data_IF_234946826736
#
_entry.id   IF_234946826736
#
_cell.length_a   1.000
_cell.length_b   1.000
_cell.length_c   1.000
_cell.angle_alpha   90.00
_cell.angle_beta   90.00
_cell.angle_gamma   90.00
#
_symmetry.space_group_name_H-M   'P 1'
#
loop_
_entity.id
_entity.type
_entity.pdbx_description
1 polymer ?
#
# COMPACT_ATOMS: atom_id res chain seq x y z
N UNK A 1 -13.13 -41.93 -8.66
CA UNK A 1 -13.95 -41.09 -9.04
C UNK A 1 -13.76 -39.50 -7.82
N UNK A 2 -13.62 -39.68 -6.16
CA UNK A 2 -13.59 -38.40 -5.81
C UNK A 2 -11.94 -37.93 -5.37
N UNK A 3 -10.97 -38.66 -6.13
CA UNK A 3 -9.79 -38.54 -5.53
C UNK A 3 -9.26 -38.26 -6.58
N UNK A 4 -9.64 -37.85 -8.29
CA UNK A 4 -9.13 -37.16 -9.31
C UNK A 4 -9.62 -36.07 -9.67
N UNK A 5 -11.01 -36.28 -8.79
CA UNK A 5 -11.78 -34.36 -8.88
C UNK A 5 -10.75 -33.30 -7.82
N UNK A 6 -10.90 -33.84 -6.60
CA UNK A 6 -9.88 -32.96 -5.64
C UNK A 6 -8.61 -33.22 -5.94
N UNK A 7 -7.91 -33.52 -7.14
CA UNK A 7 -6.67 -33.31 -7.51
C UNK A 7 -6.59 -32.18 -8.37
N UNK A 8 -7.65 -32.60 -9.34
CA UNK A 8 -8.13 -31.58 -10.38
C UNK A 8 -8.45 -30.19 -10.19
N UNK A 9 -9.46 -29.96 -8.74
CA UNK A 9 -9.67 -28.64 -7.90
C UNK A 9 -8.56 -28.32 -7.71
N UNK A 10 -7.21 -29.13 -6.67
CA UNK A 10 -6.42 -28.57 -6.04
C UNK A 10 -5.35 -27.95 -7.21
N UNK A 11 -5.10 -28.54 -8.05
CA UNK A 11 -4.18 -28.03 -9.21
C UNK A 11 -4.53 -26.60 -9.66
N UNK A 12 -5.79 -26.16 -10.37
CA UNK A 12 -6.60 -25.22 -10.19
C UNK A 12 -6.24 -24.30 -9.44
N UNK A 13 -6.53 -24.30 -8.02
CA UNK A 13 -6.06 -23.32 -6.75
C UNK A 13 -4.85 -22.51 -7.15
N UNK A 14 -3.98 -23.70 -6.94
CA UNK A 14 -2.54 -23.56 -7.17
C UNK A 14 -2.03 -22.50 -8.33
N UNK A 15 -2.53 -22.74 -9.35
CA UNK A 15 -2.08 -22.21 -9.99
C UNK A 15 -3.05 -20.61 -10.64
N UNK A 16 -4.39 -20.37 -10.25
CA UNK A 16 -5.06 -19.09 -9.56
C UNK A 16 -4.54 -18.16 -8.38
N UNK A 17 -3.46 -18.44 -7.28
CA UNK A 17 -3.11 -18.37 -6.32
C UNK A 17 -1.99 -17.61 -6.96
N UNK A 18 -0.86 -18.33 -7.57
CA UNK A 18 0.22 -17.85 -8.68
C UNK A 18 -0.08 -16.92 -9.74
N UNK A 19 -1.32 -16.88 -10.45
CA UNK A 19 -1.43 -15.80 -11.13
C UNK A 19 -1.67 -14.65 -10.54
N UNK A 20 -2.40 -14.63 -9.55
CA UNK A 20 -3.11 -13.47 -8.37
C UNK A 20 -2.06 -12.99 -7.80
N UNK A 21 -0.89 -13.52 -7.34
CA UNK A 21 0.49 -13.10 -6.87
C UNK A 21 1.49 -12.56 -8.01
N UNK A 22 1.54 -12.85 -9.19
CA UNK A 22 2.09 -12.01 -9.89
C UNK A 22 1.63 -10.98 -10.62
N UNK A 23 0.03 -10.88 -10.57
CA UNK A 23 -0.75 -9.69 -11.16
C UNK A 23 -0.58 -8.90 -9.85
N UNK A 24 -0.20 -9.05 -8.65
CA UNK A 24 0.11 -7.94 -7.34
C UNK A 24 1.25 -7.31 -7.17
N UNK A 25 2.23 -8.48 -8.25
CA UNK A 25 3.65 -8.17 -8.02
C UNK A 25 3.68 -7.05 -8.48
N UNK A 26 2.57 -7.35 -10.14
CA UNK A 26 3.24 -6.17 -11.39
C UNK A 26 2.31 -4.79 -10.33
N UNK A 27 1.42 -5.03 -9.63
CA UNK A 27 0.41 -3.53 -9.15
C UNK A 27 1.60 -3.09 -7.87
N UNK A 28 2.32 -3.67 -7.64
CA UNK A 28 3.07 -3.00 -6.81
C UNK A 28 4.39 -2.07 -7.62
N UNK A 29 5.02 -2.85 -8.31
CA UNK A 29 6.19 -2.24 -9.61
C UNK A 29 5.68 -1.44 -9.91
N UNK A 30 3.92 -1.01 -10.35
CA UNK A 30 3.73 0.06 -10.86
C UNK A 30 3.67 1.23 -10.24
N UNK A 31 3.34 0.99 -8.89
CA UNK A 31 3.16 1.59 -7.72
C UNK A 31 5.07 2.45 -7.02
N UNK A 32 5.85 1.52 -7.43
CA UNK A 32 7.00 1.83 -7.26
C UNK A 32 8.17 2.85 -8.28
N UNK A 33 7.65 2.11 -9.45
CA UNK A 33 8.74 2.52 -9.92
C UNK A 33 8.55 3.93 -10.78
N UNK A 34 7.11 4.85 -10.36
CA UNK A 34 7.10 6.35 -10.43
C UNK A 34 7.82 6.72 -9.36
N UNK A 35 7.94 6.20 -8.21
CA UNK A 35 8.96 7.40 -6.90
C UNK A 35 10.19 6.68 -7.08
N UNK A 36 10.77 5.67 -8.24
CA UNK A 36 12.41 5.24 -8.00
C UNK A 36 12.73 6.97 -9.28
N UNK A 37 11.58 6.87 -10.59
CA UNK A 37 11.70 7.90 -11.29
C UNK A 37 11.47 9.35 -10.96
N UNK A 38 10.78 9.56 -10.01
CA UNK A 38 10.43 11.08 -9.96
C UNK A 38 11.18 11.67 -10.31
N UNK A 39 12.80 12.07 -9.88
CA UNK A 39 13.87 13.09 -10.07
C UNK A 39 14.03 13.08 -11.60
N UNK A 40 14.58 11.85 -12.16
CA UNK A 40 14.72 12.03 -13.56
C UNK A 40 13.72 12.48 -14.24
N UNK A 41 12.39 12.49 -14.19
CA UNK A 41 10.89 12.86 -14.63
C UNK A 41 10.88 14.42 -14.52
N UNK A 42 11.27 14.87 -13.27
CA UNK A 42 11.26 16.63 -12.65
C UNK A 42 12.10 17.13 -13.16
N UNK A 43 13.49 16.96 -13.87
CA UNK A 43 14.50 17.30 -14.35
C UNK A 43 14.21 17.54 -16.11
N UNK A 44 13.93 16.14 -16.68
CA UNK A 44 13.66 16.57 -18.04
C UNK A 44 12.10 16.95 -18.09
N UNK A 45 11.20 16.85 -17.23
CA UNK A 45 9.90 17.89 -17.97
C UNK A 45 9.73 19.20 -17.19
N UNK A 46 10.54 19.66 -16.08
CA UNK A 46 10.68 20.63 -15.71
C UNK A 46 9.60 20.95 -14.74
N UNK A 47 9.57 20.01 -14.05
CA UNK A 47 8.34 20.01 -12.26
C UNK A 47 8.50 20.65 -11.85
N UNK A 48 7.88 20.90 -10.82
CA UNK A 48 7.97 21.54 -9.58
C UNK A 48 7.89 20.45 -8.47
N UNK A 49 8.41 20.47 -7.49
CA UNK A 49 8.00 18.98 -6.16
C UNK A 49 6.49 18.83 -6.02
N UNK A 50 5.93 20.05 -5.85
CA UNK A 50 3.93 20.02 -5.63
C UNK A 50 3.98 19.28 -7.23
N UNK A 51 4.06 19.60 -8.31
CA UNK A 51 3.38 18.68 -9.33
C UNK A 51 4.16 17.16 -9.27
N UNK A 52 5.53 16.65 -8.62
CA UNK A 52 5.63 15.32 -8.19
C UNK A 52 4.86 14.82 -7.15
N UNK A 53 4.59 15.52 -6.62
CA UNK A 53 3.92 14.95 -5.43
C UNK A 53 2.24 14.80 -5.66
N UNK A 54 1.44 15.76 -6.40
CA UNK A 54 0.67 15.32 -6.97
C UNK A 54 0.74 14.30 -7.71
N UNK A 55 1.24 13.98 -9.30
CA UNK A 55 1.42 12.82 -9.48
C UNK A 55 1.27 11.56 -8.84
N UNK A 56 2.67 11.64 -7.74
CA UNK A 56 2.83 10.32 -7.28
C UNK A 56 1.72 9.92 -6.59
N UNK A 57 1.49 10.87 -5.53
CA UNK A 57 0.38 10.89 -4.32
C UNK A 57 -0.90 10.59 -5.13
N UNK A 58 -1.87 12.05 -5.09
CA UNK A 58 -3.43 12.55 -5.13
C UNK A 58 -4.08 12.00 -6.16
N UNK A 59 -3.58 11.71 -7.27
CA UNK A 59 -3.70 11.98 -8.88
C UNK A 59 -3.85 10.07 -9.03
N UNK A 60 -3.45 9.47 -8.50
CA UNK A 60 -3.43 8.05 -8.49
C UNK A 60 -4.45 7.71 -7.53
N UNK A 61 -4.13 8.15 -6.22
CA UNK A 61 -5.22 7.83 -5.00
C UNK A 61 -6.45 8.01 -4.80
N UNK A 62 -6.70 9.36 -5.21
CA UNK A 62 -8.21 9.94 -5.39
C UNK A 62 -9.33 9.06 -6.53
N UNK A 63 -8.96 8.27 -7.32
CA UNK A 63 -9.57 7.61 -8.63
C UNK A 63 -9.46 6.03 -7.80
N UNK A 64 -8.80 5.79 -7.47
CA UNK A 64 -8.04 4.42 -6.77
C UNK A 64 -9.06 4.15 -5.59
N UNK A 65 -9.38 4.92 -4.61
CA UNK A 65 -9.83 5.04 -3.69
C UNK A 65 -11.71 5.27 -3.68
N UNK A 66 -11.85 6.10 -4.51
CA UNK A 66 -13.37 6.24 -4.89
C UNK A 66 -13.92 5.27 -5.65
N UNK A 67 -12.98 4.83 -6.91
CA UNK A 67 -13.36 3.49 -7.49
C UNK A 67 -13.69 2.34 -6.73
N UNK A 68 -12.61 1.73 -5.97
CA UNK A 68 -12.20 1.09 -5.35
C UNK A 68 -14.05 0.26 -4.51
N UNK A 69 -14.56 0.99 -3.95
CA UNK A 69 -15.90 0.73 -3.77
C UNK A 69 -17.50 0.62 -4.52
N UNK A 70 -17.34 0.99 -5.48
CA UNK A 70 -17.91 0.56 -6.34
C UNK A 70 -18.10 -0.74 -7.57
N UNK A 71 -16.95 -0.48 -7.11
CA UNK A 71 -16.00 -2.12 -8.37
C UNK A 71 -16.41 -3.04 -6.85
N UNK A 72 -16.32 -3.03 -5.86
CA UNK A 72 -16.42 -4.51 -4.97
C UNK A 72 -17.15 -4.64 -5.20
N UNK A 73 -18.27 -3.77 -5.17
CA UNK A 73 -20.02 -4.00 -5.32
C UNK A 73 -20.22 -4.90 -6.46
N UNK A 74 -19.63 -4.19 -7.52
CA UNK A 74 -19.73 -4.88 -8.84
C UNK A 74 -19.05 -6.34 -9.10
N UNK A 75 -17.62 -6.66 -8.40
CA UNK A 75 -17.45 -8.22 -8.26
C UNK A 75 -18.11 -8.71 -7.68
N UNK A 76 -19.26 -8.33 -6.39
CA UNK A 76 -19.62 -8.99 -6.02
C UNK A 76 -21.38 -9.89 -6.40
N UNK A 77 -21.37 -9.38 -7.66
CA UNK A 77 -22.50 -9.36 -8.31
C UNK A 77 -22.70 -10.92 -9.06
N UNK A 78 -23.82 -11.76 -8.83
CA UNK A 78 -23.37 -13.35 -9.30
C UNK A 78 -23.30 -13.22 -10.76
N UNK A 79 -23.30 -12.08 -11.57
CA UNK A 79 -23.52 -11.91 -13.03
C UNK A 79 -21.73 -11.77 -13.79
N UNK A 80 -21.12 -11.02 -12.64
CA UNK A 80 -19.92 -10.52 -12.61
C UNK A 80 -18.49 -11.82 -12.77
N UNK A 81 -18.02 -11.44 -14.03
CA UNK A 81 -17.07 -12.30 -14.47
C UNK A 81 -15.83 -11.76 -13.63
N UNK A 82 -15.05 -12.31 -12.86
CA UNK A 82 -13.94 -11.33 -11.92
C UNK A 82 -12.55 -11.91 -12.47
N UNK A 83 -12.62 -12.85 -13.10
CA UNK A 83 -11.28 -12.90 -13.69
C UNK A 83 -11.31 -11.91 -15.00
N UNK A 84 -12.38 -11.79 -15.55
CA UNK A 84 -12.64 -10.71 -16.92
C UNK A 84 -12.49 -9.57 -16.36
N UNK A 85 -12.65 -8.92 -14.94
CA UNK A 85 -12.61 -7.91 -14.47
C UNK A 85 -11.28 -7.39 -13.63
N UNK A 86 -10.72 -8.34 -13.56
CA UNK A 86 -9.18 -8.45 -12.79
C UNK A 86 -8.29 -8.15 -14.36
N UNK A 87 -8.42 -9.32 -15.16
CA UNK A 87 -7.35 -9.44 -16.57
C UNK A 87 -7.98 -7.26 -17.23
N UNK A 88 -8.63 -7.15 -17.58
CA UNK A 88 -9.28 -5.80 -18.26
C UNK A 88 -8.42 -4.80 -17.23
N UNK A 89 -9.03 -4.61 -15.69
CA UNK A 89 -7.80 -3.95 -14.98
C UNK A 89 -6.51 -4.16 -15.23
N UNK A 90 -5.78 -4.93 -15.24
CA UNK A 90 -4.54 -5.30 -15.68
C UNK A 90 -4.41 -4.69 -17.00
N UNK A 91 -5.10 -5.07 -17.94
CA UNK A 91 -4.37 -3.99 -19.22
C UNK A 91 -4.63 -2.84 -19.12
N UNK A 92 -5.78 -2.35 -18.25
CA UNK A 92 -5.68 -0.90 -18.49
C UNK A 92 -4.36 -0.14 -17.80
N UNK A 93 -4.55 -0.85 -16.28
CA UNK A 93 -3.22 -0.06 -15.50
C UNK A 93 -1.98 -0.21 -16.37
N UNK A 94 -2.08 -1.46 -17.19
CA UNK A 94 -0.18 -1.73 -17.56
C UNK A 94 0.02 -0.67 -19.15
N UNK A 95 -1.06 -0.37 -19.77
CA UNK A 95 -1.24 0.23 -21.13
C UNK A 95 -1.28 2.04 -20.29
N UNK A 96 -1.98 2.14 -19.34
CA UNK A 96 -1.36 3.70 -19.18
C UNK A 96 -0.22 3.77 -18.55
N UNK A 97 0.39 2.50 -17.48
CA UNK A 97 2.25 2.94 -17.39
C UNK A 97 2.87 2.93 -18.20
N UNK A 98 2.20 2.02 -19.45
CA UNK A 98 3.44 2.40 -20.40
C UNK A 98 3.25 4.04 -21.60
N UNK A 99 1.79 4.12 -20.98
CA UNK A 99 1.94 5.86 -21.57
C UNK A 99 2.65 7.03 -20.93
N UNK A 100 3.08 6.67 -19.71
CA UNK A 100 3.56 7.29 -18.60
C UNK A 100 4.85 7.93 -19.88
N UNK A 101 5.36 6.59 -19.80
CA UNK A 101 6.84 7.01 -20.83
C UNK A 101 6.54 7.43 -21.97
N UNK A 102 5.57 8.04 -22.76
CA UNK A 102 5.43 9.09 -24.18
C UNK A 102 5.00 10.45 -23.52
N UNK A 103 4.41 10.91 -22.68
CA UNK A 103 3.83 11.72 -22.01
C UNK A 103 5.03 12.21 -21.96
N UNK A 104 4.94 13.95 -23.05
CA UNK A 104 5.69 14.89 -23.12
C UNK A 104 5.39 16.15 -22.41
N UNK A 105 4.77 16.48 -21.30
CA UNK A 105 4.43 17.35 -20.48
C UNK A 105 3.71 16.85 -18.96
N UNK A 106 3.26 17.29 -18.12
CA UNK A 106 2.92 17.27 -16.88
C UNK A 106 1.30 16.50 -17.01
N UNK A 107 0.82 17.67 -17.87
CA UNK A 107 -0.79 16.95 -17.74
C UNK A 107 -0.92 15.93 -18.57
N UNK A 108 -0.41 15.52 -19.72
CA UNK A 108 0.04 14.04 -20.09
C UNK A 108 0.41 12.75 -18.95
N UNK A 109 1.27 13.06 -18.40
CA UNK A 109 1.48 12.05 -17.53
C UNK A 109 0.56 12.23 -16.12
N UNK A 110 0.08 13.20 -15.57
CA UNK A 110 -0.87 13.41 -14.53
C UNK A 110 -2.10 12.48 -14.95
N UNK A 111 -2.68 12.34 -16.73
CA UNK A 111 -3.92 12.18 -16.96
C UNK A 111 -3.30 10.10 -17.17
N UNK A 112 -2.38 9.93 -17.44
CA UNK A 112 -1.61 8.72 -17.32
C UNK A 112 -1.88 8.18 -16.39
N UNK A 113 -1.74 9.04 -15.17
CA UNK A 113 -1.44 8.39 -13.73
C UNK A 113 -2.87 8.33 -13.29
N UNK A 114 -3.74 9.02 -13.43
CA UNK A 114 -4.87 9.25 -12.96
C UNK A 114 -5.86 7.79 -13.93
N UNK A 115 -5.31 7.61 -14.83
CA UNK A 115 -5.80 6.05 -15.54
C UNK A 115 -4.91 4.67 -15.15
N UNK A 116 -3.76 4.76 -14.60
CA UNK A 116 -3.45 3.67 -13.59
C UNK A 116 -4.23 3.64 -12.19
N UNK A 117 -4.36 4.44 -11.59
CA UNK A 117 -5.56 4.71 -10.43
C UNK A 117 -6.92 3.90 -10.87
N UNK A 118 -7.69 4.22 -11.79
CA UNK A 118 -8.74 3.71 -12.45
C UNK A 118 -8.27 2.31 -12.49
N UNK A 119 -7.53 1.79 -13.10
CA UNK A 119 -7.29 0.28 -13.69
C UNK A 119 -7.26 -0.55 -12.10
N UNK A 120 -6.01 0.21 -11.36
CA UNK A 120 -5.67 -0.81 -10.22
C UNK A 120 -6.96 -0.97 -9.65
N UNK A 121 -7.76 -0.10 -9.29
CA UNK A 121 -8.87 0.13 -8.25
C UNK A 121 -10.22 -1.46 -8.47
N UNK A 122 -9.54 -1.95 -9.81
CA UNK A 122 -10.45 -3.17 -10.62
C UNK A 122 -9.62 -4.42 -9.96
N UNK A 123 -8.76 -4.57 -9.22
CA UNK A 123 -7.68 -5.78 -8.80
C UNK A 123 -7.90 -6.55 -8.04
N UNK A 124 -7.59 -5.60 -6.82
CA UNK A 124 -7.77 -6.04 -5.46
C UNK A 124 -9.20 -6.71 -4.55
N UNK A 125 -10.10 -6.07 -4.94
CA UNK A 125 -11.87 -6.48 -4.45
C UNK A 125 -11.66 -7.95 -4.52
N UNK A 126 -11.83 -8.15 -6.68
CA UNK A 126 -12.35 -9.12 -7.34
C UNK A 126 -11.49 -10.39 -7.00
N UNK A 127 -10.21 -10.07 -6.88
CA UNK A 127 -8.76 -11.02 -6.28
C UNK A 127 -9.17 -11.86 -5.16
N UNK A 128 -9.64 -10.87 -3.93
CA UNK A 128 -9.77 -11.54 -2.89
C UNK A 128 -10.91 -12.50 -2.96
N UNK A 129 -12.31 -11.98 -3.20
CA UNK A 129 -13.56 -12.33 -3.60
C UNK A 129 -12.96 -13.65 -3.92
N UNK A 130 -12.16 -13.78 -5.31
CA UNK A 130 -12.30 -14.92 -5.77
C UNK A 130 -11.32 -15.85 -5.03
N UNK A 131 -10.25 -15.64 -4.15
CA UNK A 131 -9.74 -16.61 -3.23
C UNK A 131 -10.49 -17.24 -2.22
N UNK A 132 -11.19 -16.04 -1.80
CA UNK A 132 -12.54 -16.68 -0.85
C UNK A 132 -13.36 -17.91 -1.33
N UNK A 133 -13.85 -17.89 -2.73
CA UNK A 133 -14.82 -18.63 -2.94
C UNK A 133 -13.94 -20.12 -3.24
N UNK A 134 -12.74 -20.38 -3.80
CA UNK A 134 -11.93 -21.62 -4.24
C UNK A 134 -10.87 -21.69 -3.14
N UNK A 135 -11.53 -21.19 -2.04
CA UNK A 135 -9.87 -22.33 -0.60
C UNK A 135 -10.66 -22.45 0.31
N UNK A 136 -11.00 -23.64 0.81
CA UNK A 136 -11.66 -23.51 1.81
C UNK A 136 -11.03 -22.66 3.31
N UNK A 137 -12.47 -22.14 4.08
CA UNK A 137 -12.71 -21.93 5.41
C UNK A 137 -11.07 -21.27 5.73
N UNK A 138 -10.17 -22.74 6.31
CA UNK A 138 -9.77 -22.71 7.27
C UNK A 138 -7.94 -22.45 6.38
N UNK A 139 -8.06 -22.41 5.42
CA UNK A 139 -6.86 -21.94 4.76
C UNK A 139 -7.03 -20.55 4.28
N UNK A 140 -7.95 -19.88 4.03
CA UNK A 140 -8.21 -18.67 3.50
C UNK A 140 -6.92 -17.42 3.87
N UNK A 141 -7.11 -17.56 5.14
CA UNK A 141 -6.06 -16.61 5.71
C UNK A 141 -4.54 -16.91 5.04
N UNK A 142 -4.21 -18.25 5.33
CA UNK A 142 -2.90 -18.68 4.38
C UNK A 142 -2.74 -18.11 2.89
N UNK A 143 -3.80 -18.49 2.11
CA UNK A 143 -3.65 -17.67 0.92
C UNK A 143 -3.81 -16.72 0.61
N UNK A 144 -4.39 -15.97 1.44
CA UNK A 144 -4.87 -14.13 1.63
C UNK A 144 -3.11 -13.97 1.92
N UNK A 145 -2.62 -14.17 2.26
CA UNK A 145 -1.35 -14.30 3.24
C UNK A 145 -0.30 -14.13 2.01
N UNK A 146 -0.38 -15.18 1.26
CA UNK A 146 0.32 -15.82 0.20
C UNK A 146 0.29 -14.49 -1.09
N UNK A 147 -0.89 -14.30 -1.62
CA UNK A 147 -1.31 -13.18 -2.00
C UNK A 147 -0.76 -12.32 -1.69
N UNK A 148 -0.79 -11.62 -0.48
CA UNK A 148 0.10 -10.47 -0.07
C UNK A 148 1.40 -10.31 -0.04
N UNK A 149 2.08 -11.59 -0.50
CA UNK A 149 3.63 -11.44 -0.42
C UNK A 149 3.90 -10.61 -1.45
N UNK A 150 2.87 -10.40 -2.72
CA UNK A 150 3.22 -9.56 -3.82
C UNK A 150 3.44 -8.03 -3.70
N UNK A 151 2.99 -7.44 -2.27
CA UNK A 151 3.20 -6.12 -1.92
C UNK A 151 4.83 -5.80 -1.67
N UNK A 152 5.55 -6.34 -0.82
CA UNK A 152 6.95 -6.38 -0.40
C UNK A 152 8.20 -6.46 -1.60
N UNK A 153 7.61 -7.86 -2.37
CA UNK A 153 8.29 -8.43 -3.45
C UNK A 153 8.28 -7.43 -4.88
N UNK A 154 6.71 -6.77 -5.23
CA UNK A 154 6.73 -6.07 -6.04
C UNK A 154 7.09 -4.44 -5.72
N UNK A 155 7.26 -4.23 -4.46
CA UNK A 155 8.00 -2.83 -3.73
C UNK A 155 9.51 -2.84 -4.23
N UNK A 156 10.11 -4.08 -3.75
CA UNK A 156 11.92 -4.57 -3.91
C UNK A 156 11.98 -4.31 -4.96
N UNK A 157 11.04 -5.28 -5.95
CA UNK A 157 11.17 -4.63 -7.59
C UNK A 157 11.33 -3.85 -8.03
N UNK A 158 9.85 -3.32 -7.92
CA UNK A 158 9.80 -2.55 -8.66
C UNK A 158 10.69 -0.85 -8.05
N UNK A 159 11.20 -0.67 -7.14
CA UNK A 159 12.44 0.04 -6.42
C UNK A 159 13.57 -0.18 -7.69
N UNK A 160 14.03 -1.46 -7.43
CA UNK A 160 15.10 -2.31 -7.94
C UNK A 160 15.16 -2.22 -9.65
N UNK A 161 14.16 -2.60 -10.35
CA UNK A 161 13.73 -2.87 -12.00
C UNK A 161 14.01 -1.23 -12.36
N UNK A 162 13.13 -0.24 -11.68
CA UNK A 162 12.67 1.27 -12.29
C UNK A 162 14.02 1.45 -12.08
N UNK A 163 14.91 1.53 -10.65
CA UNK A 163 16.21 2.40 -11.12
C UNK A 163 17.25 1.68 -11.76
N UNK A 164 17.22 0.69 -12.18
CA UNK A 164 18.26 0.61 -13.26
C UNK A 164 17.72 0.30 -14.30
N UNK A 165 16.87 0.41 -14.48
CA UNK A 165 16.11 0.79 -16.07
C UNK A 165 16.57 2.00 -16.43
N UNK A 166 16.08 2.95 -15.04
CA UNK A 166 16.43 4.35 -15.23
C UNK A 166 17.28 4.62 -15.98
N UNK A 167 18.72 3.90 -15.52
CA UNK A 167 19.95 4.31 -15.91
C UNK A 167 20.75 3.87 -17.00
N UNK A 168 20.13 2.81 -17.55
CA UNK A 168 20.11 2.13 -18.36
C UNK A 168 19.34 2.65 -20.10
N UNK A 169 18.22 2.70 -19.38
CA UNK A 169 17.55 3.12 -21.06
C UNK A 169 16.63 4.17 -20.93
N UNK A 170 16.68 5.63 -19.19
CA UNK A 170 16.22 6.00 -19.07
C UNK A 170 14.68 6.07 -18.68
N UNK A 171 14.33 7.25 -18.21
CA UNK A 171 12.98 6.66 -17.10
C UNK A 171 11.46 6.87 -18.37
N UNK A 172 11.52 6.86 -19.77
CA UNK A 172 10.55 6.80 -20.88
C UNK A 172 10.59 5.38 -21.07
N UNK A 173 11.63 4.91 -21.53
CA UNK A 173 11.85 2.86 -21.65
C UNK A 173 11.60 2.28 -19.81
N UNK A 174 11.93 2.64 -19.20
CA UNK A 174 11.74 1.85 -18.34
C UNK A 174 9.55 1.95 -18.01
N UNK A 175 9.02 3.08 -17.97
CA UNK A 175 7.50 3.04 -17.98
C UNK A 175 7.40 1.59 -19.41
N UNK A 176 7.41 1.69 -20.42
CA UNK A 176 7.23 0.89 -21.67
C UNK A 176 7.47 -0.74 -20.82
N UNK A 177 8.82 -0.87 -20.77
CA UNK A 177 9.58 -2.08 -20.53
C UNK A 177 8.59 -2.43 -19.02
N UNK A 178 8.26 -2.09 -18.13
CA UNK A 178 7.26 -2.30 -16.90
C UNK A 178 5.63 -2.46 -17.99
N UNK A 179 5.36 -1.45 -18.46
CA UNK A 179 4.01 -1.55 -18.52
C UNK A 179 4.09 -2.72 -19.68
N UNK A 180 4.31 -3.09 -20.29
CA UNK A 180 3.98 -3.87 -22.07
C UNK A 180 3.82 -4.94 -21.26
N UNK A 181 4.36 -5.93 -20.44
CA UNK A 181 4.81 -7.24 -19.73
C UNK A 181 3.06 -7.26 -18.64
N UNK A 182 2.85 -6.43 -18.54
CA UNK A 182 1.90 -6.37 -17.71
C UNK A 182 0.12 -6.53 -19.00
N UNK A 183 0.23 -6.18 -19.96
CA UNK A 183 -1.01 -6.32 -21.02
C UNK A 183 -0.30 -8.02 -20.98
N UNK A 184 0.63 -8.42 -21.73
CA UNK A 184 0.72 -9.69 -21.86
C UNK A 184 0.28 -11.05 -20.73
N UNK A 185 0.39 -10.66 -19.52
CA UNK A 185 -0.20 -11.11 -18.18
C UNK A 185 -1.69 -11.24 -18.44
N UNK A 186 -1.82 -9.59 -19.10
CA UNK A 186 -3.78 -9.56 -18.79
C UNK A 186 -4.37 -10.76 -19.98
N UNK A 187 -3.41 -11.07 -20.89
CA UNK A 187 -3.91 -12.33 -21.73
C UNK A 187 -4.01 -13.57 -20.83
N UNK A 188 -2.73 -13.91 -20.15
CA UNK A 188 -2.41 -14.82 -19.22
C UNK A 188 -3.92 -15.19 -18.28
N UNK A 189 -4.03 -13.89 -17.99
CA UNK A 189 -5.38 -13.69 -16.68
C UNK A 189 -6.78 -14.28 -17.92
N UNK A 190 -6.95 -13.93 -18.80
CA UNK A 190 -8.47 -14.09 -19.58
C UNK A 190 -8.46 -15.64 -19.66
N UNK A 191 -7.03 -16.49 -20.03
CA UNK A 191 -7.29 -17.75 -20.39
C UNK A 191 -7.25 -18.46 -19.40
N UNK A 192 -6.06 -18.19 -18.40
CA UNK A 192 -6.06 -19.47 -17.46
C UNK A 192 -6.68 -18.94 -16.13
N UNK A 193 -7.20 -18.11 -15.64
CA UNK A 193 -8.13 -17.87 -14.45
C UNK A 193 -10.41 -18.09 -14.77
N UNK A 194 -10.54 -18.77 -13.81
CA UNK A 194 -11.73 -19.14 -14.10
C UNK A 194 -12.33 -18.47 -12.66
N UNK A 195 -13.42 -17.79 -12.89
CA UNK A 195 -14.76 -17.97 -11.81
C UNK A 195 -15.27 -19.22 -11.33
N UNK A 196 -14.96 -19.73 -10.13
CA UNK A 196 -15.13 -21.06 -9.44
C UNK A 196 -17.24 -20.58 -9.82
N UNK A 197 -17.95 -19.62 -9.22
CA UNK A 197 -19.30 -19.23 -9.53
C UNK A 197 -19.61 -19.68 -10.74
N UNK A 198 -18.96 -20.16 -12.01
CA UNK A 198 -19.39 -20.10 -13.15
C UNK A 198 -19.27 -21.59 -13.50
N UNK A 199 -18.02 -21.93 -12.82
CA UNK A 199 -17.76 -23.43 -13.30
C UNK A 199 -17.81 -24.00 -12.14
N UNK A 200 -18.97 -24.09 -11.19
CA UNK A 200 -19.38 -25.22 -10.43
C UNK A 200 -18.51 -25.69 -8.93
N UNK A 201 -17.35 -24.85 -9.17
CA UNK A 201 -16.04 -25.10 -8.39
C UNK A 201 -15.82 -24.27 -7.17
N UNK A 202 -17.69 -23.60 -6.64
CA UNK A 202 -17.44 -23.02 -5.32
C UNK A 202 -17.36 -24.51 -4.57
N UNK A 203 -16.54 -23.85 -3.46
CA UNK A 203 -16.64 -24.55 -1.97
C UNK A 203 -17.68 -24.58 -1.36
N UNK A 204 -18.01 -25.77 -0.51
CA UNK A 204 -19.32 -26.12 0.40
C UNK A 204 -19.24 -24.71 1.34
N UNK A 205 -19.91 -24.08 1.96
CA UNK A 205 -20.20 -23.53 3.18
C UNK A 205 -19.50 -22.40 2.59
N UNK A 206 -19.20 -21.94 1.55
CA UNK A 206 -19.45 -20.15 1.21
C UNK A 206 -20.51 -19.46 0.80
N UNK A 207 -21.49 -20.03 0.90
CA UNK A 207 -22.45 -19.33 1.14
C UNK A 207 -23.39 -18.69 2.05
N UNK A 208 -22.49 -19.10 3.82
CA UNK A 208 -22.92 -17.94 4.64
C UNK A 208 -22.94 -16.73 4.51
N UNK A 209 -23.30 -15.93 3.63
CA UNK A 209 -23.26 -14.36 4.00
C UNK A 209 -23.97 -14.08 5.79
N UNK A 210 -23.60 -14.11 6.64
CA UNK A 210 -23.50 -13.67 7.69
C UNK A 210 -24.54 -12.16 7.19
N UNK A 211 -25.79 -11.89 7.48
CA UNK A 211 -26.14 -10.83 7.48
C UNK A 211 -25.24 -9.16 7.84
N UNK A 212 -24.63 -9.11 6.69
CA UNK A 212 -24.52 -7.83 6.82
C UNK A 212 -24.88 -6.70 7.55
N UNK A 213 -24.42 -5.93 8.27
CA UNK A 213 -25.06 -4.50 8.94
C UNK A 213 -25.37 -3.62 8.07
N UNK A 214 -26.82 -2.88 7.90
CA UNK A 214 -26.20 -1.65 7.24
C UNK A 214 -25.44 -1.00 7.16
N UNK A 215 -24.92 -0.32 6.01
CA UNK A 215 -23.99 0.92 5.76
C UNK A 215 -24.34 1.65 7.07
N UNK A 216 -25.48 2.08 6.79
CA UNK A 216 -25.47 3.36 7.50
C UNK A 216 -25.50 3.01 9.51
N UNK A 217 -25.87 1.94 9.70
CA UNK A 217 -25.89 1.39 11.29
C UNK A 217 -24.32 0.87 11.50
N UNK A 218 -23.75 0.22 10.37
CA UNK A 218 -22.25 0.46 10.67
C UNK A 218 -21.59 1.34 11.00
N UNK A 219 -21.81 2.48 10.00
CA UNK A 219 -21.19 3.59 10.16
C UNK A 219 -21.07 4.55 11.81
N UNK A 220 -22.30 4.41 11.97
CA UNK A 220 -22.77 5.15 13.21
C UNK A 220 -22.38 4.48 14.20
N UNK A 221 -21.96 2.88 14.10
CA UNK A 221 -21.31 2.25 15.64
C UNK A 221 -20.27 2.54 15.81
N UNK A 222 -19.39 2.62 14.54
CA UNK A 222 -18.27 2.67 14.19
C UNK A 222 -17.63 4.17 14.96
N UNK A 223 -18.35 5.68 14.25
CA UNK A 223 -18.19 6.63 14.55
C UNK A 223 -18.50 7.14 16.43
N UNK A 224 -19.37 6.86 16.66
CA UNK A 224 -19.73 6.41 17.84
C UNK A 224 -18.56 5.87 19.20
N UNK A 225 -17.64 5.33 18.30
CA UNK A 225 -16.28 4.75 19.37
C UNK A 225 -15.35 5.80 19.20
N UNK A 226 -14.95 5.99 20.14
CA UNK A 226 -13.86 7.27 20.11
C UNK A 226 -12.36 6.30 20.18
N UNK A 227 -12.48 5.03 20.61
CA UNK A 227 -11.21 4.75 19.97
C UNK A 227 -10.81 4.40 18.95
N UNK A 228 -12.69 3.75 18.25
CA UNK A 228 -12.25 3.69 16.67
C UNK A 228 -11.49 4.99 15.75
N UNK A 229 -12.57 6.06 16.18
CA UNK A 229 -11.77 7.25 15.74
C UNK A 229 -10.69 7.70 15.94
N UNK A 230 -10.12 7.53 16.96
CA UNK A 230 -8.56 7.81 17.37
C UNK A 230 -7.62 6.80 16.32
N UNK A 231 -7.95 5.36 16.27
CA UNK A 231 -7.31 4.37 15.77
C UNK A 231 -7.57 4.66 13.85
N UNK A 232 -8.49 5.00 13.45
CA UNK A 232 -8.42 5.64 11.81
C UNK A 232 -7.52 6.99 12.57
N UNK A 233 -7.70 7.78 12.85
CA UNK A 233 -6.51 9.00 13.06
C UNK A 233 -5.38 8.37 12.90
N UNK A 234 -5.63 7.83 13.92
CA UNK A 234 -3.58 7.23 14.17
C UNK A 234 -3.12 6.36 12.76
N UNK A 235 -3.68 5.55 12.22
CA UNK A 235 -3.57 5.16 10.82
C UNK A 235 -3.37 6.27 10.15
N UNK A 236 -4.35 6.45 9.45
CA UNK A 236 -4.11 7.72 8.27
C UNK A 236 -3.09 8.91 8.68
N UNK A 237 -2.46 9.15 9.88
CA UNK A 237 -1.48 9.89 10.48
C UNK A 237 -0.47 8.68 10.22
N UNK A 238 -0.22 8.17 10.46
CA UNK A 238 1.13 7.20 10.24
C UNK A 238 0.94 6.84 9.03
N UNK A 239 -0.24 6.24 7.92
CA UNK A 239 0.26 6.09 6.22
C UNK A 239 0.58 7.57 5.51
N UNK A 240 -0.20 8.64 6.05
CA UNK A 240 0.73 9.89 5.58
C UNK A 240 1.66 10.19 5.87
N UNK A 241 2.97 9.53 6.31
CA UNK A 241 4.09 9.75 6.45
C UNK A 241 4.60 8.81 5.62
N UNK A 242 4.06 7.13 6.17
CA UNK A 242 4.96 6.45 5.31
C UNK A 242 4.99 6.60 3.81
N UNK A 243 3.82 7.12 3.22
CA UNK A 243 3.59 7.00 1.96
C UNK A 243 4.38 8.39 1.05
N UNK A 244 4.24 9.38 1.80
CA UNK A 244 4.90 11.09 1.84
C UNK A 244 6.39 10.64 1.83
N UNK A 245 6.93 10.04 2.95
CA UNK A 245 8.16 9.89 3.35
C UNK A 245 8.95 9.06 1.69
N UNK A 246 8.53 7.30 1.65
CA UNK A 246 9.15 6.64 0.44
C UNK A 246 9.62 7.51 -1.02
N UNK A 247 8.67 8.12 -1.34
CA UNK A 247 8.78 8.88 -2.50
C UNK A 247 10.00 10.16 -2.48
N UNK A 248 9.87 11.17 -1.00
CA UNK A 248 10.70 12.04 -0.78
C UNK A 248 12.37 11.27 -0.48
N UNK A 249 12.34 10.50 0.23
CA UNK A 249 13.05 9.62 0.57
C UNK A 249 14.17 8.90 -0.37
N UNK A 250 13.65 8.97 -1.61
CA UNK A 250 14.37 8.31 -3.27
C UNK A 250 14.31 9.95 -3.20
N UNK A 251 14.42 10.55 -3.66
CA UNK A 251 14.41 12.14 -3.94
C UNK A 251 15.51 12.67 -3.48
N UNK A 252 15.48 12.40 -1.81
CA UNK A 252 16.73 12.97 -1.35
C UNK A 252 17.83 11.96 -1.45
N UNK A 253 17.99 10.71 -1.83
CA UNK A 253 19.14 10.25 -1.94
C UNK A 253 19.62 10.65 -3.29
N UNK A 254 18.72 10.67 -4.26
CA UNK A 254 19.55 11.25 -5.76
C UNK A 254 20.29 12.90 -5.77
N UNK A 255 19.63 13.78 -5.24
CA UNK A 255 19.06 15.00 -4.94
C UNK A 255 20.29 15.54 -4.52
N UNK A 256 20.37 15.47 -2.74
CA UNK A 256 21.77 15.54 -1.71
C UNK A 256 22.59 13.97 -1.89
N UNK A 257 22.54 13.43 -2.11
CA UNK A 257 23.46 12.40 -2.06
C UNK A 257 24.12 12.40 -3.63
N UNK A 258 23.38 12.74 -5.16
CA UNK A 258 24.00 12.26 -5.47
C UNK A 258 23.88 11.09 -6.30
N UNK A 259 23.18 10.30 -5.61
CA UNK A 259 22.92 8.64 -5.80
C UNK A 259 22.00 8.47 -6.80
N UNK A 260 22.92 7.75 -8.18
CA UNK A 260 21.98 7.44 -9.15
C UNK A 260 20.69 6.76 -8.97
N UNK A 261 19.65 6.95 -9.88
CA UNK A 261 18.11 6.19 -9.66
C UNK A 261 18.45 4.57 -9.28
N UNK A 262 19.14 4.00 -10.04
CA UNK A 262 19.53 2.54 -10.03
C UNK A 262 20.25 2.14 -8.53
N UNK A 263 21.17 2.71 -8.09
CA UNK A 263 21.90 2.67 -6.76
C UNK A 263 20.90 3.18 -5.45
N UNK A 264 20.12 4.08 -5.33
CA UNK A 264 18.80 4.27 -4.61
C UNK A 264 17.73 3.39 -4.98
N UNK A 265 17.34 2.96 -5.92
CA UNK A 265 16.56 1.79 -6.09
C UNK A 265 16.93 0.22 -5.27
N UNK A 266 18.75 -0.03 -5.72
CA UNK A 266 19.03 -0.98 -4.72
C UNK A 266 19.65 -0.70 -3.42
N UNK A 267 19.78 0.23 -2.33
CA UNK A 267 19.98 0.08 -1.54
C UNK A 267 18.88 0.71 -0.90
N UNK A 268 18.28 1.69 -1.14
CA UNK A 268 17.18 2.45 -0.35
C UNK A 268 16.12 1.04 -0.54
N UNK A 269 15.61 0.99 -1.92
CA UNK A 269 14.83 -1.19 -1.56
C UNK A 269 15.17 -1.73 -1.29
N UNK A 270 16.49 -2.21 -0.75
CA UNK A 270 16.67 -3.36 0.19
C UNK A 270 16.20 -2.62 1.87
N UNK A 271 16.73 -1.59 2.07
CA UNK A 271 16.21 -1.23 3.50
C UNK A 271 14.98 -1.57 3.58
N UNK A 272 14.02 -0.32 2.65
CA UNK A 272 12.70 -0.33 3.02
C UNK A 272 11.76 -1.96 3.06
N UNK A 273 11.89 -2.12 1.71
CA UNK A 273 11.48 -3.78 1.75
C UNK A 273 11.79 -4.89 2.93
N UNK A 274 13.22 -4.81 3.35
CA UNK A 274 13.88 -5.64 3.94
C UNK A 274 13.09 -4.96 6.22
N UNK A 275 13.36 -3.99 5.89
CA UNK A 275 13.37 -3.59 7.15
C UNK A 275 11.61 -3.30 7.32
N UNK A 276 11.05 -3.27 6.49
CA UNK A 276 9.30 -2.86 6.24
C UNK A 276 8.97 -4.37 6.84
N UNK A 277 9.13 -5.15 6.39
CA UNK A 277 8.96 -6.51 6.48
C UNK A 277 9.28 -7.04 8.14
N UNK A 278 10.65 -7.11 8.40
CA UNK A 278 10.66 -7.03 9.51
C UNK A 278 9.98 -6.68 10.89
N UNK A 279 9.86 -4.63 10.42
CA UNK A 279 8.68 -4.03 11.11
C UNK A 279 7.58 -4.94 11.31
N UNK A 280 7.08 -5.11 10.54
CA UNK A 280 5.57 -5.36 10.47
C UNK A 280 5.38 -7.16 11.17
N UNK A 281 6.30 -7.61 11.16
CA UNK A 281 6.43 -9.22 11.77
C UNK A 281 6.30 -8.77 13.32
N UNK A 282 7.61 -7.95 13.62
CA UNK A 282 7.94 -7.79 14.51
C UNK A 282 6.61 -6.93 15.82
N UNK A 283 5.73 -5.94 15.02
CA UNK A 283 4.86 -5.49 15.31
C UNK A 283 3.40 -6.31 15.16
N UNK A 284 3.28 -7.53 14.73
CA UNK A 284 2.51 -8.41 15.12
C UNK A 284 3.09 -9.26 16.41
N UNK A 285 4.10 -9.74 16.46
CA UNK A 285 5.02 -10.45 17.74
C UNK A 285 4.56 -9.84 18.86
N UNK A 286 4.71 -8.59 19.09
CA UNK A 286 4.70 -7.94 19.76
C UNK A 286 3.28 -7.41 20.31
N UNK A 287 2.29 -7.43 19.50
CA UNK A 287 0.70 -7.16 19.94
C UNK A 287 -0.17 -8.61 20.55
N UNK A 288 0.60 -9.65 19.98
CA UNK A 288 0.21 -11.24 20.63
C UNK A 288 0.67 -11.53 21.75
N UNK A 289 2.38 -10.98 21.69
CA UNK A 289 2.93 -11.73 23.05
C UNK A 289 2.56 -10.40 24.19
N UNK A 290 2.66 -9.41 23.89
CA UNK A 290 2.31 -8.12 25.19
C UNK A 290 1.14 -8.05 25.25
N UNK A 291 0.06 -7.37 24.36
CA UNK A 291 -1.17 -7.37 23.93
C UNK A 291 -2.32 -8.81 24.87
N UNK A 292 -1.84 -9.80 24.78
CA UNK A 292 -2.10 -10.82 25.19
C UNK A 292 -2.27 -10.72 26.82
N UNK A 293 -1.19 -9.79 27.58
CA UNK A 293 -1.18 -9.34 29.38
C UNK A 293 -2.14 -8.48 29.25
N UNK A 294 -2.02 -7.38 28.17
CA UNK A 294 -3.11 -6.08 28.39
C UNK A 294 -2.90 -5.56 26.98
N UNK A 295 -4.09 -5.47 26.48
CA UNK A 295 -4.69 -5.19 25.22
C UNK A 295 -4.03 -3.75 25.14
N UNK A 296 -3.56 -2.68 25.88
CA UNK A 296 -3.34 -1.79 25.66
C UNK A 296 -2.03 -1.58 25.13
N UNK A 297 -1.12 -2.42 24.99
CA UNK A 297 -0.02 -2.77 24.84
C UNK A 297 0.19 -2.96 23.31
N UNK A 298 -0.80 -3.39 22.44
CA UNK A 298 -1.38 -3.67 20.80
C UNK A 298 -1.20 -2.43 20.46
N UNK A 299 -0.89 -1.15 21.33
CA UNK A 299 -1.66 0.19 20.38
C UNK A 299 0.24 1.14 21.14
N UNK A 300 0.37 0.54 21.86
CA UNK A 300 1.10 1.27 22.99
C UNK A 300 2.83 1.05 22.30
N UNK A 301 3.01 -0.48 21.50
CA UNK A 301 4.58 -0.33 21.05
C UNK A 301 4.40 0.61 19.25
N UNK A 302 3.55 0.68 18.54
CA UNK A 302 3.29 1.33 17.53
C UNK A 302 3.83 3.04 17.97
N UNK A 303 3.09 3.65 19.23
CA UNK A 303 3.41 4.81 19.20
C UNK A 303 4.84 5.30 20.05
N UNK A 304 5.43 4.11 20.65
CA UNK A 304 6.89 3.97 21.37
C UNK A 304 8.08 3.94 20.00
N UNK A 305 7.56 3.08 19.14
CA UNK A 305 8.11 3.31 17.90
C UNK A 305 8.29 4.66 17.24
N UNK A 306 6.95 5.15 16.82
CA UNK A 306 7.03 6.12 16.49
C UNK A 306 7.84 7.26 16.77
N UNK A 307 8.11 7.29 18.47
CA UNK A 307 9.15 8.41 18.77
C UNK A 307 10.18 8.33 18.57
N UNK A 308 10.77 6.51 18.91
CA UNK A 308 12.33 6.08 18.59
C UNK A 308 12.65 6.42 17.13
N UNK A 309 11.86 6.42 16.31
CA UNK A 309 12.09 7.02 14.78
C UNK A 309 12.64 8.33 14.64
N UNK A 310 12.70 9.35 15.89
CA UNK A 310 13.08 10.48 15.98
C UNK A 310 14.54 11.13 15.60
N UNK A 311 15.28 10.62 16.51
CA UNK A 311 16.52 10.87 16.96
C UNK A 311 17.21 10.20 15.79
N UNK A 312 17.06 8.91 15.00
CA UNK A 312 17.81 8.47 14.07
C UNK A 312 17.40 9.00 12.85
N UNK A 313 16.49 9.30 12.59
CA UNK A 313 15.44 10.07 11.29
C UNK A 313 16.69 11.58 10.98
N UNK A 314 16.52 12.15 11.97
CA UNK A 314 17.01 13.32 12.31
C UNK A 314 18.55 13.49 11.92
N UNK A 315 19.60 12.34 12.72
CA UNK A 315 21.19 12.02 12.03
C UNK A 315 20.99 11.29 10.61
N UNK A 316 20.14 10.85 9.83
CA UNK A 316 19.88 10.09 8.91
C UNK A 316 19.53 11.30 7.88
N UNK A 317 18.86 12.56 8.15
CA UNK A 317 18.49 13.23 7.39
C UNK A 317 19.69 14.48 7.23
N UNK A 318 20.70 14.75 8.39
CA UNK A 318 21.58 15.43 8.65
C UNK A 318 22.92 15.31 8.44
N UNK A 319 23.42 14.07 8.26
CA UNK A 319 24.47 13.42 7.99
C UNK A 319 24.93 13.58 5.95
N UNK A 320 26.08 13.56 6.16
CA UNK A 320 26.42 13.77 4.43
C UNK A 320 27.17 12.81 3.34
N UNK A 321 26.86 11.70 4.39
CA UNK A 321 27.44 10.59 4.56
C UNK A 321 26.05 9.42 3.96
N UNK A 322 26.31 9.16 2.67
CA UNK A 322 24.46 8.15 2.11
C UNK A 322 24.27 7.21 2.50
N UNK A 323 25.94 6.37 3.22
CA UNK A 323 25.37 5.05 3.81
C UNK A 323 25.35 4.81 5.20
N UNK A 324 25.96 6.08 5.84
CA UNK A 324 25.19 5.83 7.29
C UNK A 324 23.95 6.51 7.38
N UNK A 325 23.26 7.77 6.55
CA UNK A 325 21.58 7.56 5.98
C UNK A 325 21.31 6.29 6.16
N UNK A 326 21.49 5.83 4.68
CA UNK A 326 21.28 4.27 5.10
C UNK A 326 20.45 3.66 6.12
N UNK A 327 22.06 3.58 6.71
CA UNK A 327 21.70 2.63 7.82
C UNK A 327 21.12 3.04 9.13
N UNK A 328 21.01 4.37 9.38
CA UNK A 328 20.04 5.08 10.49
C UNK A 328 18.81 5.48 9.87
N UNK A 329 18.15 4.62 8.55
CA UNK A 329 16.90 4.89 8.12
C UNK A 329 16.26 3.55 8.50
N UNK A 330 17.56 2.36 8.81
CA UNK A 330 16.75 0.92 9.49
C UNK A 330 15.81 0.99 10.64
N UNK A 331 16.00 1.53 11.28
CA UNK A 331 15.20 1.81 12.46
C UNK A 331 14.17 2.50 12.43
N UNK A 332 13.93 3.77 11.92
CA UNK A 332 13.02 4.33 11.36
C UNK A 332 11.86 3.59 10.43
N UNK A 333 12.67 2.89 9.55
CA UNK A 333 11.54 1.89 8.77
C UNK A 333 11.06 0.81 9.61
N UNK A 334 11.57 0.13 10.44
CA UNK A 334 11.37 -1.00 11.47
C UNK A 334 10.10 -0.41 12.23
N UNK A 335 10.23 0.55 12.96
CA UNK A 335 9.52 1.29 13.70
C UNK A 335 8.08 1.94 13.39
N UNK A 336 8.13 2.24 11.85
CA UNK A 336 7.20 3.02 11.24
C UNK A 336 6.46 1.79 10.55
N UNK A 337 6.77 0.80 10.33
CA UNK A 337 6.37 -0.55 10.19
C UNK A 337 5.24 -1.60 11.21
N UNK A 338 5.39 -1.38 12.12
CA UNK A 338 4.94 -1.65 13.38
C UNK A 338 3.80 -1.86 13.92
N UNK A 339 2.52 -0.57 13.07
CA UNK A 339 1.38 -0.66 13.39
C UNK A 339 0.41 -1.53 12.59
N UNK A 340 0.89 -2.04 11.41
CA UNK A 340 -0.09 -2.27 10.64
C UNK A 340 -0.67 -3.61 11.16
N UNK A 341 -0.20 -4.45 11.65
CA UNK A 341 -1.13 -5.71 12.55
C UNK A 341 -1.94 -4.98 13.38
N UNK A 342 -0.89 -4.52 14.18
CA UNK A 342 -2.07 -4.29 15.74
C UNK A 342 -3.08 -3.20 15.21
N UNK A 343 -3.09 -2.47 14.13
CA UNK A 343 -4.21 -0.99 13.92
C UNK A 343 -5.15 -2.10 12.99
N UNK A 344 -4.97 -3.48 12.73
CA UNK A 344 -5.95 -4.28 11.75
C UNK A 344 -6.86 -5.13 12.91
N UNK A 345 -5.98 -5.57 13.82
CA UNK A 345 -6.25 -6.47 14.37
C UNK A 345 -7.88 -5.46 15.65
N UNK A 346 -7.07 -4.84 15.59
CA UNK A 346 -7.54 -3.38 16.72
C UNK A 346 -9.17 -3.18 16.16
N UNK A 347 -8.95 -2.07 14.83
CA UNK A 347 -10.08 -1.68 14.15
C UNK A 347 -10.91 -3.00 13.93
N UNK A 348 -10.92 -4.63 13.91
CA UNK A 348 -12.11 -5.59 13.48
C UNK A 348 -12.29 -5.58 15.12
N UNK A 349 -11.73 -5.77 16.18
CA UNK A 349 -12.04 -5.93 17.82
C UNK A 349 -12.95 -4.95 18.28
N UNK A 350 -12.82 -3.36 17.86
CA UNK A 350 -13.88 -2.32 18.03
C UNK A 350 -15.00 -2.55 17.37
N UNK A 351 -15.50 -3.41 16.55
CA UNK A 351 -16.97 -3.54 16.15
C UNK A 351 -17.44 -4.84 16.29
N UNK A 352 -18.38 -5.19 15.98
CA UNK A 352 -19.23 -6.42 15.56
C UNK A 352 -18.83 -7.62 14.82
N UNK A 353 -18.79 -8.55 14.87
CA UNK A 353 -18.15 -9.47 13.53
C UNK A 353 -19.11 -8.97 12.51
N UNK A 354 -20.17 -8.61 12.39
CA UNK A 354 -21.35 -7.87 10.84
C UNK A 354 -20.91 -6.83 10.58
N UNK A 355 -19.88 -5.72 10.84
CA UNK A 355 -19.16 -4.58 10.69
C UNK A 355 -17.87 -5.02 10.04
N UNK A 356 -17.15 -5.80 10.38
CA UNK A 356 -15.57 -5.83 10.47
C UNK A 356 -15.15 -5.64 8.98
N UNK A 357 -15.55 -6.44 8.04
CA UNK A 357 -15.14 -5.62 6.83
C UNK A 357 -15.78 -4.34 6.21
N UNK A 358 -16.81 -3.79 6.70
CA UNK A 358 -16.85 -1.82 6.26
C UNK A 358 -15.70 -1.38 7.06
N UNK A 359 -15.45 -1.52 8.66
CA UNK A 359 -14.60 -1.32 9.47
C UNK A 359 -12.94 -1.33 8.91
N UNK A 360 -13.04 -1.92 8.29
CA UNK A 360 -11.49 -2.53 7.36
C UNK A 360 -11.46 -1.69 5.92
N UNK A 361 -12.55 -1.25 5.26
CA UNK A 361 -13.12 -1.02 4.53
C UNK A 361 -12.50 0.41 4.73
N UNK A 362 -13.42 1.12 6.06
CA UNK A 362 -13.22 2.62 6.43
C UNK A 362 -11.92 2.88 6.57
N UNK A 363 -11.06 1.94 7.10
CA UNK A 363 -9.47 2.26 7.55
C UNK A 363 -8.82 2.46 6.08
N UNK A 364 -8.91 1.66 5.54
CA UNK A 364 -8.17 1.68 4.28
C UNK A 364 -8.49 2.75 3.13
N UNK A 365 -9.86 3.10 3.18
CA UNK A 365 -10.54 5.21 2.73
C UNK A 365 -9.80 5.47 3.32
N UNK A 366 -9.81 5.64 4.35
CA UNK A 366 -8.87 7.13 5.24
C UNK A 366 -7.40 6.90 4.62
N UNK A 367 -6.90 5.03 4.82
CA UNK A 367 -5.14 5.38 4.89
C UNK A 367 -4.81 5.77 2.98
N UNK A 368 -5.51 5.44 2.33
CA UNK A 368 -5.44 5.61 1.12
C UNK A 368 -5.63 7.31 0.59
N UNK A 369 -6.61 7.74 0.88
CA UNK A 369 -6.90 8.66 0.68
C UNK A 369 -6.20 10.12 1.87
N UNK A 370 -5.75 10.03 3.01
CA UNK A 370 -4.79 10.86 3.15
C UNK A 370 -3.73 10.68 3.30
N UNK A 371 -3.44 9.35 4.06
CA UNK A 371 -1.78 8.71 3.77
C UNK A 371 -1.18 8.52 1.56
N UNK A 372 -1.67 7.43 1.23
CA UNK A 372 -1.38 7.74 -0.01
C UNK A 372 -1.89 8.94 -0.82
N UNK A 373 -2.08 9.70 -1.05
CA UNK A 373 -3.41 10.73 -1.66
C UNK A 373 -2.31 12.26 -1.36
N UNK A 374 -2.32 12.66 -0.28
CA UNK A 374 -2.24 14.03 0.27
C UNK A 374 -0.52 13.85 1.21
N UNK A 375 -0.13 12.73 1.24
CA UNK A 375 1.07 12.12 2.07
C UNK A 375 2.41 12.94 0.90
N UNK A 376 2.58 12.58 -0.33
CA UNK A 376 3.87 12.76 -1.55
C UNK A 376 3.18 14.10 -1.80
N UNK A 377 2.03 14.58 -1.62
CA UNK A 377 1.75 16.25 -2.35
C UNK A 377 2.01 17.19 -0.94
N UNK A 378 1.53 17.18 0.00
CA UNK A 378 2.23 17.82 1.30
C UNK A 378 3.94 17.89 1.11
N UNK A 379 4.47 16.61 1.23
CA UNK A 379 5.88 16.83 1.22
C UNK A 379 6.07 17.71 0.14
N UNK A 380 6.08 17.68 -1.16
CA UNK A 380 5.95 18.48 -2.37
C UNK A 380 5.73 20.44 -2.63
N UNK A 381 4.28 20.42 -1.85
CA UNK A 381 3.88 21.49 -1.63
C UNK A 381 5.41 22.18 -0.29
N UNK A 382 6.20 21.65 0.53
CA UNK A 382 6.76 22.03 1.13
C UNK A 382 7.98 22.01 0.86
N UNK A 383 8.35 21.20 0.16
CA UNK A 383 9.43 20.99 -0.62
C UNK A 383 9.53 23.02 -1.64
N UNK A 384 9.01 22.80 -2.27
CA UNK A 384 8.87 24.02 -3.19
C UNK A 384 8.81 25.34 -2.29
N UNK A 385 7.52 25.43 -1.01
CA UNK A 385 7.65 26.50 -0.18
C UNK A 385 9.01 26.71 0.69
N UNK A 386 9.88 25.94 0.44
CA UNK A 386 11.74 25.79 0.98
C UNK A 386 12.70 25.73 -0.12
N UNK A 387 12.07 25.54 -1.55
CA UNK A 387 13.37 26.06 -2.57
C UNK A 387 14.18 27.59 -2.84
N UNK A 388 13.39 28.68 -2.28
CA UNK A 388 13.90 30.38 -2.23
C UNK A 388 14.96 30.54 -1.08
N UNK A 389 14.85 29.62 -0.03
CA UNK A 389 16.12 29.66 0.69
C UNK A 389 16.62 28.39 0.90
N UNK A 390 16.75 27.08 0.50
CA UNK A 390 17.45 26.15 0.11
C UNK A 390 17.76 25.46 -0.97
N UNK A 391 17.19 25.84 -1.89
CA UNK A 391 17.43 25.16 -3.58
C UNK A 391 17.50 23.52 -3.64
N UNK A 392 17.87 22.91 -3.81
CA UNK A 392 18.11 21.24 -4.03
C UNK A 392 17.65 20.85 -3.10
N UNK A 393 18.48 21.84 -1.57
CA UNK A 393 18.46 20.81 0.08
C UNK A 393 17.22 21.04 0.21
N UNK A 394 16.65 21.57 -0.44
CA UNK A 394 14.75 21.62 0.53
C UNK A 394 14.20 20.45 1.02
N UNK A 395 14.29 19.45 -0.24
CA UNK A 395 14.07 17.85 0.72
C UNK A 395 14.40 17.22 1.73
N UNK A 396 15.32 17.55 2.02
CA UNK A 396 16.32 17.31 3.01
C UNK A 396 15.74 18.06 4.19
N UNK A 397 15.67 19.23 4.35
CA UNK A 397 14.86 20.45 5.28
C UNK A 397 13.48 19.62 5.71
N UNK A 398 12.99 19.73 4.65
CA UNK A 398 11.34 19.48 4.49
C UNK A 398 11.01 17.77 5.58
N UNK A 399 11.94 16.68 5.20
CA UNK A 399 12.34 15.32 5.93
C UNK A 399 12.76 15.67 6.85
N UNK A 400 13.53 16.28 7.18
CA UNK A 400 14.07 16.64 8.92
C UNK A 400 12.89 16.94 9.41
N UNK A 401 12.13 17.97 9.44
CA UNK A 401 10.52 18.85 9.67
C UNK A 401 9.59 17.86 10.03
N UNK A 402 9.40 16.94 8.95
CA UNK A 402 8.49 15.73 8.73
C UNK A 402 8.81 14.99 9.79
N UNK A 403 10.15 14.59 10.31
CA UNK A 403 10.22 13.73 11.37
C UNK A 403 9.55 13.61 12.74
N UNK A 404 8.74 15.45 13.22
CA UNK A 404 8.32 16.09 14.30
C UNK A 404 6.91 15.57 13.92
N UNK A 405 6.53 15.32 12.71
CA UNK A 405 5.27 14.86 12.59
C UNK A 405 4.91 13.54 12.87
N UNK A 406 5.72 12.98 13.50
CA UNK A 406 5.69 11.59 13.47
C UNK A 406 5.22 11.41 15.49
N UNK A 407 5.31 12.59 15.54
CA UNK A 407 4.31 12.87 17.27
C UNK A 407 2.84 12.38 17.11
N UNK A 408 2.47 13.32 15.80
CA UNK A 408 0.72 13.24 15.94
C UNK A 408 0.32 11.26 15.70
N UNK A 409 0.93 10.85 14.53
CA UNK A 409 0.35 9.30 14.99
C UNK A 409 0.67 8.55 16.55
N UNK A 410 2.05 8.99 17.21
CA UNK A 410 2.50 8.61 17.94
C UNK A 410 1.57 9.01 19.30
N UNK A 411 0.88 10.39 19.44
CA UNK A 411 0.24 10.42 20.31
C UNK A 411 -1.62 9.50 19.67
N UNK A 412 -1.97 9.92 18.70
CA UNK A 412 -3.53 8.87 18.35
C UNK A 412 -2.71 7.78 18.75
N UNK A 413 -2.04 7.17 18.31
CA UNK A 413 -2.06 5.23 19.52
C UNK A 413 -1.97 5.88 20.67
N UNK A 414 -1.02 6.34 21.35
CA UNK A 414 -1.20 6.40 22.49
C UNK A 414 -2.44 6.58 23.34
N UNK A 415 -3.14 7.90 22.60
CA UNK A 415 -4.43 7.97 23.44
C UNK A 415 -5.50 6.58 23.30
N UNK A 416 -5.88 6.19 22.10
CA UNK A 416 -6.36 5.21 21.50
C UNK A 416 -6.12 4.00 22.80
N UNK A 417 -4.87 3.60 23.15
CA UNK A 417 -4.15 2.78 23.69
C UNK A 417 -4.93 2.56 25.12
N UNK A 418 -4.90 3.70 25.42
CA UNK A 418 -5.82 3.93 26.74
C UNK A 418 -7.15 4.25 27.20
N UNK A 419 -7.66 4.23 25.81
CA UNK A 419 -9.51 3.80 25.86
C UNK A 419 -9.43 2.07 24.86
N UNK A 420 -8.71 1.88 24.76
CA UNK A 420 -9.18 0.24 24.27
C UNK A 420 -9.28 -0.96 25.02
N UNK A 421 -9.18 -0.38 26.97
CA UNK A 421 -9.73 -1.95 26.96
C UNK A 421 -10.75 -1.31 27.29
N UNK A 422 -11.40 0.04 27.57
CA UNK A 422 -12.11 0.15 28.46
C UNK A 422 -13.80 0.09 27.30
N UNK A 423 -13.36 0.33 25.89
CA UNK A 423 -14.14 -0.02 24.64
C UNK A 423 -14.58 -1.29 24.43
N UNK A 424 -13.78 -2.12 24.82
CA UNK A 424 -13.64 -3.85 24.13
C UNK A 424 -14.34 -4.64 25.39
N UNK A 425 -14.23 -3.80 27.08
CA UNK A 425 -14.62 -4.69 28.05
C UNK A 425 -16.05 -4.33 27.95
N UNK A 426 -16.30 -3.40 27.65
CA UNK A 426 -17.82 -2.98 27.19
C UNK A 426 -18.96 -3.62 26.41
N UNK A 427 -18.13 -4.33 25.39
CA UNK A 427 -19.02 -5.41 24.81
C UNK A 427 -18.66 -6.95 24.99
N UNK A 428 -17.96 -7.50 25.42
CA UNK A 428 -17.85 -8.81 26.16
C UNK A 428 -18.98 -8.78 27.42
#
# INVERSE_FOLDING_TARGET
MATAAARQTGGSVRVTLWILLIVYIFNFIDRQIVNILAEPIRLELGLSDTQIGLMTGLAFALFYTILGLPIARFSDRSTTNRPWLIGGALAIWSAMTALCGLAQNFIQLLLARIGVGVGEAGCTPPAHSLIADMVEPSKRSSALAFYALGIPIGTLLGMLIGGLLADSVGWRNAFLIVGLPGIALAVVVFTYLKDPRRTGMMQAGTQQSSEQMPMKAALKAMFSSRAFVLLVAAGSAAAFLAYGKVTWITIFFQRTHGLTPGETGLWFGLVNGGAGIAGTVLGGYIADRWGAKNRRHVLTAPAVGMVVTIPFALLAFMTDNWLLALFLLIVPTICNSLYYGPTYSSVQGLVPLRARAIAAAVLLFFQNLIGLGLGPLFFGMMSDLLQPAYGEESVRYVLYGATFLGLLPAFFFWRCSLRLNEELDQKD
#
